data_IF_937562724619
#
_entry.id   IF_937562724619
#
_cell.length_a   1.000
_cell.length_b   1.000
_cell.length_c   1.000
_cell.angle_alpha   90.00
_cell.angle_beta   90.00
_cell.angle_gamma   90.00
#
_symmetry.space_group_name_H-M   'P 1'
#
loop_
_entity.id
_entity.type
_entity.pdbx_description
1 polymer ?
#
# COMPACT_ATOMS: atom_id res chain seq x y z
N UNK A 1 46.73 17.08 22.03
CA UNK A 1 45.60 17.84 22.07
C UNK A 1 44.86 17.55 20.74
N UNK A 2 45.70 18.08 19.81
CA UNK A 2 44.85 17.97 18.43
C UNK A 2 44.02 16.79 17.59
N UNK A 3 44.63 15.53 18.18
CA UNK A 3 44.70 14.13 17.83
C UNK A 3 43.17 13.61 18.52
N UNK A 4 42.93 14.75 20.01
CA UNK A 4 42.19 13.86 20.98
C UNK A 4 40.37 15.04 20.38
N UNK A 5 41.15 16.25 20.54
CA UNK A 5 39.98 16.69 19.45
C UNK A 5 38.90 16.28 18.23
N UNK A 6 39.96 15.57 17.31
CA UNK A 6 39.11 15.28 16.11
C UNK A 6 39.01 13.66 16.42
N UNK A 7 39.23 12.79 17.77
CA UNK A 7 38.17 11.82 17.91
C UNK A 7 36.69 12.21 18.41
N UNK A 8 37.31 13.43 19.39
CA UNK A 8 35.60 13.94 19.99
C UNK A 8 34.42 14.12 18.74
N UNK A 9 35.49 15.02 18.11
CA UNK A 9 34.42 15.35 16.78
C UNK A 9 33.57 14.29 15.74
N UNK A 10 34.68 13.50 15.83
CA UNK A 10 33.91 11.89 15.19
C UNK A 10 33.10 10.87 15.78
N UNK A 11 33.08 11.13 17.38
CA UNK A 11 32.54 10.86 17.78
C UNK A 11 30.52 11.40 18.12
N UNK A 12 30.92 12.68 18.24
CA UNK A 12 29.77 13.46 17.82
C UNK A 12 28.85 13.64 17.09
N UNK A 13 29.74 12.51 15.55
CA UNK A 13 28.98 12.77 14.14
C UNK A 13 28.14 11.58 14.46
N UNK A 14 28.49 10.68 15.32
CA UNK A 14 27.51 9.07 15.53
C UNK A 14 26.48 9.66 16.25
N UNK A 15 26.43 10.50 16.66
CA UNK A 15 25.06 10.90 18.09
C UNK A 15 23.93 11.15 16.54
N UNK A 16 23.93 11.88 16.09
CA UNK A 16 22.91 12.74 14.73
C UNK A 16 22.16 11.88 14.03
N UNK A 17 22.68 10.54 13.76
CA UNK A 17 22.29 9.84 12.98
C UNK A 17 20.93 9.02 13.85
N UNK A 18 20.92 8.77 14.64
CA UNK A 18 20.12 8.16 15.66
C UNK A 18 19.11 8.65 16.35
N UNK A 19 18.71 10.27 15.62
CA UNK A 19 18.00 10.96 16.31
C UNK A 19 16.42 11.15 15.56
N UNK A 20 16.57 10.71 13.89
CA UNK A 20 15.59 10.66 13.68
C UNK A 20 14.45 9.57 13.36
N UNK A 21 13.65 9.77 14.22
CA UNK A 21 12.35 9.62 14.36
C UNK A 21 11.81 8.46 12.71
N UNK A 22 12.32 7.66 11.99
CA UNK A 22 11.70 7.41 10.99
C UNK A 22 10.60 7.17 10.65
N UNK A 23 9.63 7.91 10.68
CA UNK A 23 8.53 7.74 9.96
C UNK A 23 8.70 6.74 8.70
N UNK A 24 7.08 6.01 9.13
CA UNK A 24 7.13 5.29 7.97
C UNK A 24 6.56 5.60 6.64
N UNK A 25 7.54 5.24 5.66
CA UNK A 25 7.42 6.43 4.33
C UNK A 25 6.43 5.10 3.41
N UNK A 26 5.95 5.28 2.61
CA UNK A 26 5.30 4.95 1.71
C UNK A 26 6.39 3.67 0.81
N UNK A 27 7.32 3.54 0.21
CA UNK A 27 8.62 2.99 -0.18
C UNK A 27 8.64 1.89 0.83
N UNK A 28 9.31 1.95 2.00
CA UNK A 28 9.24 1.13 3.18
C UNK A 28 8.16 0.69 3.35
N UNK A 29 6.69 0.91 3.27
CA UNK A 29 5.60 -0.09 3.55
C UNK A 29 5.78 -1.03 2.36
N UNK A 30 6.18 -0.42 1.36
CA UNK A 30 5.34 -1.51 -0.30
C UNK A 30 6.81 -2.44 -0.14
N UNK A 31 8.40 -1.98 0.44
CA UNK A 31 9.28 -3.19 0.88
C UNK A 31 8.88 -4.23 1.72
N UNK A 32 8.29 -3.53 2.83
CA UNK A 32 7.89 -4.31 3.92
C UNK A 32 6.39 -5.84 3.18
N UNK A 33 5.75 -5.38 2.73
CA UNK A 33 4.79 -5.72 1.96
C UNK A 33 5.13 -6.81 1.01
N UNK A 34 6.26 -6.19 0.35
CA UNK A 34 7.24 -8.04 -0.83
C UNK A 34 7.74 -8.57 0.13
N UNK A 35 8.40 -8.11 1.36
CA UNK A 35 9.29 -9.27 2.00
C UNK A 35 8.01 -9.74 3.27
N UNK A 36 6.63 -9.21 3.41
CA UNK A 36 5.93 -10.03 4.03
C UNK A 36 5.30 -11.05 3.39
N UNK A 37 4.67 -10.56 1.96
CA UNK A 37 3.94 -11.42 1.36
C UNK A 37 4.62 -12.73 0.49
N UNK A 38 6.13 -12.09 0.40
CA UNK A 38 6.98 -13.80 -0.04
C UNK A 38 7.27 -14.55 0.88
N UNK A 39 7.36 -14.13 2.21
CA UNK A 39 7.29 -14.94 3.48
C UNK A 39 6.03 -15.80 3.73
N UNK A 40 5.04 -15.41 3.77
CA UNK A 40 3.77 -15.67 3.76
C UNK A 40 3.20 -17.02 3.06
N UNK A 41 3.65 -16.71 1.80
CA UNK A 41 2.94 -16.97 0.53
C UNK A 41 3.91 -18.18 0.31
N UNK A 42 5.24 -18.19 0.86
CA UNK A 42 6.61 -19.51 0.44
C UNK A 42 6.25 -19.06 -0.79
N UNK A 43 6.88 -18.60 -1.44
CA UNK A 43 6.73 -18.07 -2.88
C UNK A 43 7.98 -18.97 -3.58
N UNK A 44 7.75 -19.58 -4.24
CA UNK A 44 8.80 -20.64 -5.22
C UNK A 44 9.79 -19.57 -6.21
N UNK A 45 11.07 -19.68 -6.03
CA UNK A 45 11.70 -19.23 -7.14
C UNK A 45 11.25 -19.11 -8.47
N UNK A 46 11.14 -19.88 -8.55
CA UNK A 46 10.63 -20.80 -10.46
C UNK A 46 9.14 -19.78 -10.68
N UNK A 47 8.36 -19.15 -9.86
CA UNK A 47 7.20 -18.53 -9.78
C UNK A 47 6.93 -17.32 -9.42
N UNK A 48 7.67 -16.46 -8.66
CA UNK A 48 8.09 -15.21 -8.11
C UNK A 48 7.93 -14.04 -8.70
N UNK A 49 8.76 -14.49 -10.21
CA UNK A 49 8.77 -13.33 -10.86
C UNK A 49 7.13 -13.33 -11.93
N UNK A 50 6.34 -14.20 -11.85
CA UNK A 50 5.21 -13.91 -12.44
C UNK A 50 4.22 -13.54 -11.40
N UNK A 51 4.52 -14.21 -10.15
CA UNK A 51 3.16 -13.21 -9.63
C UNK A 51 3.50 -12.13 -8.99
N UNK A 52 5.06 -11.63 -9.16
CA UNK A 52 5.47 -9.91 -8.90
C UNK A 52 5.07 -9.16 -10.24
N UNK A 53 4.78 -9.83 -11.61
CA UNK A 53 4.21 -8.83 -12.35
C UNK A 53 2.52 -9.17 -12.35
N UNK A 54 2.17 -10.08 -12.25
CA UNK A 54 0.48 -10.37 -12.13
C UNK A 54 0.15 -9.14 -11.23
N UNK A 55 0.59 -9.38 -9.77
CA UNK A 55 0.47 -8.51 -8.69
C UNK A 55 0.96 -6.79 -8.58
N UNK A 56 1.35 -6.79 -9.46
CA UNK A 56 2.01 -5.57 -9.57
C UNK A 56 0.90 -4.13 -9.95
N UNK A 57 0.46 -5.43 -11.89
CA UNK A 57 -0.01 -4.85 -12.62
C UNK A 57 -1.40 -4.73 -11.63
N UNK A 58 -2.15 -5.77 -10.71
CA UNK A 58 -3.37 -5.18 -9.84
C UNK A 58 -3.29 -4.21 -9.10
N UNK A 59 -2.09 -4.09 -8.35
CA UNK A 59 -2.00 -2.54 -7.99
C UNK A 59 -1.78 -1.23 -8.23
N UNK A 60 -1.17 -1.36 -9.05
CA UNK A 60 -1.09 -0.05 -10.22
C UNK A 60 -2.50 0.40 -10.72
N UNK A 61 -3.50 -0.72 -11.33
CA UNK A 61 -4.50 -0.56 -11.56
C UNK A 61 -5.67 -0.21 -10.47
N UNK A 62 -5.00 -0.77 -9.52
CA UNK A 62 -6.11 -0.49 -8.42
C UNK A 62 -5.67 0.78 -7.70
N UNK A 63 -4.58 1.27 -7.97
CA UNK A 63 -4.05 2.87 -7.50
C UNK A 63 -4.82 4.01 -8.10
N UNK A 64 -4.32 3.47 -9.67
CA UNK A 64 -5.29 4.57 -10.51
C UNK A 64 -6.69 4.49 -9.95
N UNK A 65 -7.23 3.58 -9.70
CA UNK A 65 -9.10 3.75 -9.96
C UNK A 65 -9.17 4.23 -8.40
N UNK A 66 -8.56 3.90 -7.62
CA UNK A 66 -8.62 4.62 -5.98
C UNK A 66 -8.26 6.10 -6.49
N UNK A 67 -7.20 6.61 -7.26
CA UNK A 67 -6.71 7.99 -7.55
C UNK A 67 -8.05 8.38 -8.07
N UNK A 68 -8.68 8.09 -9.37
CA UNK A 68 -9.88 8.49 -9.94
C UNK A 68 -11.07 8.82 -8.88
N UNK A 69 -11.52 7.76 -8.54
CA UNK A 69 -12.45 7.89 -7.08
C UNK A 69 -11.63 9.36 -6.22
N UNK A 70 -10.93 9.32 -5.70
CA UNK A 70 -10.54 10.45 -4.56
C UNK A 70 -10.15 12.03 -5.32
N UNK A 71 -10.05 11.79 -6.89
CA UNK A 71 -10.20 13.42 -7.62
C UNK A 71 -11.74 13.43 -7.69
N UNK A 72 -12.91 12.42 -8.14
CA UNK A 72 -14.06 12.99 -7.89
C UNK A 72 -14.51 13.03 -6.72
N UNK A 73 -14.53 12.82 -5.92
CA UNK A 73 -14.82 13.31 -4.62
C UNK A 73 -14.24 14.44 -3.77
N UNK A 74 -13.15 14.59 -4.58
CA UNK A 74 -12.35 16.38 -4.14
C UNK A 74 -13.29 17.05 -5.39
N UNK A 75 -13.29 17.33 -6.27
CA UNK A 75 -14.26 17.96 -7.06
C UNK A 75 -15.57 18.36 -5.96
N UNK A 76 -16.39 17.11 -5.60
CA UNK A 76 -17.70 17.12 -4.72
C UNK A 76 -17.72 17.97 -3.98
N UNK A 77 -16.17 18.19 -2.82
CA UNK A 77 -16.07 18.71 -1.54
C UNK A 77 -15.65 19.91 -1.85
N UNK A 78 -15.18 20.55 -3.21
CA UNK A 78 -14.77 22.05 -3.22
C UNK A 78 -15.91 22.88 -4.24
N UNK A 79 -16.93 22.18 -4.29
CA UNK A 79 -18.04 22.48 -5.33
C UNK A 79 -19.28 22.43 -4.29
N UNK A 80 -19.27 22.04 -2.72
CA UNK A 80 -19.79 22.14 -1.61
C UNK A 80 -20.98 22.87 -1.38
N UNK A 81 -20.97 24.30 -2.41
CA UNK A 81 -21.84 25.14 -2.34
C UNK A 81 -23.30 24.85 -3.08
N UNK A 82 -23.33 23.55 -4.17
CA UNK A 82 -24.11 23.39 -4.92
C UNK A 82 -24.94 21.93 -5.45
N UNK A 83 -24.27 21.02 -4.68
CA UNK A 83 -24.59 19.96 -4.97
C UNK A 83 -26.21 19.44 -5.37
N UNK A 84 -27.03 19.94 -6.40
CA UNK A 84 -28.08 19.61 -6.67
C UNK A 84 -28.77 18.05 -6.45
N UNK A 85 -29.94 18.00 -6.25
CA UNK A 85 -30.59 16.68 -5.98
C UNK A 85 -31.08 16.15 -7.35
N UNK A 86 -30.17 16.29 -8.21
CA UNK A 86 -30.36 15.79 -9.60
C UNK A 86 -29.07 15.43 -9.96
N UNK A 87 -28.15 15.47 -9.26
CA UNK A 87 -26.71 14.84 -9.39
C UNK A 87 -26.22 13.59 -8.34
N UNK A 88 -27.38 13.13 -7.58
CA UNK A 88 -27.32 11.88 -6.35
C UNK A 88 -27.11 10.63 -7.49
N UNK A 89 -28.17 10.17 -8.44
CA UNK A 89 -27.91 9.13 -9.18
C UNK A 89 -27.01 8.89 -9.69
N UNK A 90 -26.48 10.32 -10.29
CA UNK A 90 -24.93 9.72 -11.52
C UNK A 90 -24.02 9.70 -10.09
N UNK A 91 -23.73 10.17 -8.81
CA UNK A 91 -23.11 9.83 -7.98
C UNK A 91 -23.44 8.12 -7.23
N UNK A 92 -24.49 7.87 -7.09
CA UNK A 92 -24.69 6.14 -6.90
C UNK A 92 -23.97 5.48 -7.98
N UNK A 93 -24.02 5.98 -9.55
CA UNK A 93 -23.79 5.06 -10.52
C UNK A 93 -22.37 5.21 -10.85
N UNK A 94 -21.59 5.88 -10.17
CA UNK A 94 -20.09 6.42 -9.90
C UNK A 94 -19.52 5.48 -8.99
N UNK A 95 -20.02 5.38 -7.78
CA UNK A 95 -19.87 4.05 -6.60
C UNK A 95 -19.89 2.72 -7.18
N UNK A 96 -21.13 2.75 -7.30
CA UNK A 96 -21.54 1.30 -8.73
C UNK A 96 -20.54 1.30 -9.45
N UNK A 97 -20.01 1.69 -10.60
CA UNK A 97 -19.11 1.64 -11.29
C UNK A 97 -17.40 1.29 -10.56
N UNK A 98 -17.01 1.73 -9.81
CA UNK A 98 -15.84 1.83 -9.24
C UNK A 98 -15.69 0.69 -8.27
N UNK A 99 -16.74 0.27 -7.64
CA UNK A 99 -17.29 -1.40 -6.88
C UNK A 99 -16.97 -2.71 -8.27
N UNK A 100 -17.81 -2.02 -9.23
CA UNK A 100 -17.53 -3.34 -9.96
C UNK A 100 -16.51 -3.37 -10.73
N UNK A 101 -15.64 -2.28 -11.01
CA UNK A 101 -14.04 -2.35 -11.64
C UNK A 101 -13.08 -2.48 -10.51
N UNK A 102 -13.41 -2.59 -9.05
CA UNK A 102 -12.69 -2.99 -8.39
C UNK A 102 -13.16 -4.93 -8.35
N UNK A 103 -13.99 -5.17 -8.32
CA UNK A 103 -14.43 -6.64 -8.13
C UNK A 103 -13.66 -7.47 -9.59
N UNK A 104 -13.49 -6.60 -10.98
CA UNK A 104 -12.97 -6.86 -12.14
C UNK A 104 -11.76 -7.54 -11.94
N UNK A 105 -10.91 -6.29 -11.27
CA UNK A 105 -9.60 -6.09 -10.99
C UNK A 105 -8.91 -7.27 -10.32
N UNK A 106 -9.69 -7.92 -8.99
CA UNK A 106 -9.66 -8.66 -8.51
C UNK A 106 -9.98 -10.18 -8.91
N UNK A 107 -10.80 -9.96 -9.83
CA UNK A 107 -10.65 -11.26 -10.71
C UNK A 107 -10.09 -11.68 -11.51
N UNK A 108 -9.34 -10.37 -12.38
CA UNK A 108 -8.54 -10.49 -13.25
C UNK A 108 -6.95 -11.49 -12.47
N UNK A 109 -6.56 -10.63 -11.61
CA UNK A 109 -5.47 -11.01 -10.65
C UNK A 109 -5.90 -12.60 -9.44
N UNK A 110 -7.15 -12.52 -9.17
CA UNK A 110 -7.01 -14.56 -9.19
C UNK A 110 -6.78 -15.36 -9.99
N UNK A 111 -7.59 -15.16 -11.49
CA UNK A 111 -7.06 -15.92 -12.87
C UNK A 111 -5.56 -16.09 -13.14
N UNK A 112 -5.02 -15.05 -12.94
CA UNK A 112 -3.62 -15.02 -13.36
C UNK A 112 -2.89 -15.86 -12.15
N UNK A 113 -3.09 -15.59 -10.86
CA UNK A 113 -2.80 -16.40 -9.83
C UNK A 113 -2.58 -17.95 -10.25
N UNK A 114 -3.58 -18.28 -10.04
CA UNK A 114 -4.24 -19.63 -10.09
C UNK A 114 -2.89 -20.21 -11.33
N UNK A 115 -2.85 -19.60 -12.34
CA UNK A 115 -1.69 -20.53 -13.49
C UNK A 115 -0.71 -20.13 -12.86
N UNK A 116 0.03 -19.69 -11.97
CA UNK A 116 1.28 -19.33 -10.86
C UNK A 116 1.43 -19.72 -9.94
N UNK A 117 0.56 -20.26 -9.27
CA UNK A 117 0.15 -20.82 -7.91
C UNK A 117 -1.24 -21.83 -7.00
N UNK A 118 -0.91 -22.45 -6.14
CA UNK A 118 -2.35 -23.15 -5.76
C UNK A 118 -3.30 -22.19 -5.26
N UNK A 119 -4.12 -22.80 -5.74
CA UNK A 119 -5.73 -21.63 -5.52
C UNK A 119 -5.32 -21.68 -3.61
N UNK A 120 -4.94 -22.31 -3.28
CA UNK A 120 -5.15 -22.25 -1.28
C UNK A 120 -3.83 -21.02 -1.68
N UNK A 121 -3.01 -20.46 -2.27
CA UNK A 121 -1.87 -19.31 -1.58
C UNK A 121 -2.52 -18.25 -2.16
N UNK A 122 -3.13 -18.63 -3.56
CA UNK A 122 -4.38 -17.51 -4.23
C UNK A 122 -5.21 -17.15 -2.81
N UNK A 123 -5.86 -17.61 -2.31
CA UNK A 123 -6.82 -17.76 -1.40
C UNK A 123 -6.42 -16.85 -0.63
N UNK A 124 -4.94 -17.31 0.13
CA UNK A 124 -4.44 -16.92 1.23
C UNK A 124 -3.82 -15.56 0.99
N UNK A 125 -3.49 -15.11 -0.40
CA UNK A 125 -3.01 -14.02 -0.20
C UNK A 125 -3.90 -12.72 0.09
N UNK A 126 -5.08 -12.60 0.02
CA UNK A 126 -6.21 -11.75 0.55
C UNK A 126 -6.18 -11.38 1.38
N UNK A 127 -6.15 -12.52 2.52
CA UNK A 127 -6.06 -12.63 3.78
C UNK A 127 -4.59 -12.10 4.79
N UNK A 128 -3.46 -12.62 3.51
CA UNK A 128 -2.69 -12.14 4.31
C UNK A 128 -2.20 -10.88 3.93
N UNK A 129 -2.58 -9.96 2.88
CA UNK A 129 -3.04 -8.24 2.46
C UNK A 129 -3.69 -7.86 3.30
N UNK A 130 -4.68 -8.27 3.94
CA UNK A 130 -5.60 -7.80 4.92
C UNK A 130 -4.62 -7.60 6.45
N UNK A 131 -4.59 -8.92 6.59
CA UNK A 131 -3.24 -8.82 7.90
C UNK A 131 -2.35 -7.87 7.89
N UNK A 132 -1.48 -7.51 7.08
CA UNK A 132 -0.81 -6.80 6.88
C UNK A 132 -0.95 -5.39 7.12
N UNK A 133 -2.12 -4.97 6.23
CA UNK A 133 -2.68 -3.69 6.51
C UNK A 133 -3.30 -3.10 7.64
N UNK A 134 -3.65 -4.19 8.46
CA UNK A 134 -4.21 -3.65 9.91
C UNK A 134 -2.87 -3.80 10.49
N UNK A 135 -1.68 -4.54 10.29
CA UNK A 135 -0.22 -4.53 11.12
C UNK A 135 0.47 -2.66 10.79
N UNK A 136 -0.01 -2.33 9.19
CA UNK A 136 0.53 -1.13 9.46
C UNK A 136 -0.14 -0.03 9.46
N UNK A 137 -1.31 -0.29 9.56
CA UNK A 137 -2.36 0.84 10.53
C UNK A 137 -2.09 0.84 11.81
N UNK A 138 -1.95 0.07 12.66
CA UNK A 138 -1.35 -0.01 14.15
C UNK A 138 0.31 0.25 14.09
N UNK A 139 0.84 0.34 13.29
CA UNK A 139 2.24 0.90 13.11
C UNK A 139 2.18 2.62 13.48
N UNK A 140 1.30 2.61 11.87
CA UNK A 140 1.26 4.34 11.74
C UNK A 140 0.26 4.94 12.89
N UNK A 141 -0.44 4.09 13.51
CA UNK A 141 -1.34 4.99 15.02
C UNK A 141 -0.05 5.14 15.93
N UNK A 142 0.58 4.15 16.44
CA UNK A 142 1.90 3.77 17.51
C UNK A 142 2.84 5.58 16.92
N UNK A 143 3.22 5.62 16.16
CA UNK A 143 4.12 6.64 15.76
C UNK A 143 3.17 8.05 15.79
N UNK A 144 1.85 7.96 16.08
CA UNK A 144 1.32 9.08 15.92
C UNK A 144 1.17 9.11 17.27
N UNK A 145 1.18 8.90 18.46
CA UNK A 145 1.35 8.83 19.71
C UNK A 145 2.88 9.09 20.52
N UNK A 146 3.48 8.56 19.79
CA UNK A 146 4.57 8.42 20.43
C UNK A 146 5.66 10.02 19.43
N UNK A 147 4.90 10.99 19.10
CA UNK A 147 5.11 12.28 18.48
C UNK A 147 4.26 13.15 19.59
#
# INVERSE_FOLDING_TARGET
MKNIIFFLSAFLMVNTIFSQSEKLSREKIDAYKKLYLTDKLKLDPSTETAFWTAYKTYEDSLYKLHRERRQDLKKMRTDNLSISDEEFPKLIDNYMDHEKRKVELRGKLISELKEVMSFRKTFMLFRYEDDFRREMMEKLRKQRKEK
#
